data_IF_122940252979
#
_entry.id   IF_122940252979
#
_cell.length_a   1.000
_cell.length_b   1.000
_cell.length_c   1.000
_cell.angle_alpha   90.00
_cell.angle_beta   90.00
_cell.angle_gamma   90.00
#
_symmetry.space_group_name_H-M   'P 1'
#
loop_
_entity.id
_entity.type
_entity.pdbx_description
1 polymer ?
#
# COMPACT_ATOMS: atom_id res chain seq x y z
N UNK A 1 10.86 -15.56 -15.69
CA UNK A 1 9.30 -15.43 -15.21
C UNK A 1 8.82 -14.85 -14.56
N UNK A 2 8.66 -13.18 -14.03
CA UNK A 2 8.94 -12.85 -13.15
C UNK A 2 7.73 -11.83 -12.09
N UNK A 3 6.95 -12.41 -12.63
CA UNK A 3 5.57 -11.29 -12.12
C UNK A 3 4.53 -12.17 -11.22
N UNK A 4 4.80 -12.95 -10.39
CA UNK A 4 3.49 -13.83 -9.72
C UNK A 4 4.28 -14.35 -8.39
N UNK A 5 4.99 -13.89 -7.80
CA UNK A 5 5.04 -14.46 -6.05
C UNK A 5 4.12 -13.66 -5.66
N UNK A 6 3.44 -14.65 -4.78
CA UNK A 6 2.46 -14.01 -3.58
C UNK A 6 3.27 -13.57 -2.26
N UNK A 7 3.06 -12.32 -1.88
CA UNK A 7 4.21 -11.57 -0.80
C UNK A 7 3.31 -12.17 0.21
N UNK A 8 3.94 -12.54 1.22
CA UNK A 8 3.42 -11.99 2.69
C UNK A 8 4.26 -11.43 3.85
N UNK A 9 3.53 -11.91 4.93
CA UNK A 9 4.32 -10.81 6.38
C UNK A 9 5.47 -11.13 6.62
N UNK A 10 6.05 -12.16 5.99
CA UNK A 10 7.78 -12.06 6.10
C UNK A 10 8.82 -11.43 5.07
N UNK A 11 7.93 -10.82 3.76
CA UNK A 11 8.45 -9.90 2.88
C UNK A 11 8.79 -8.48 3.73
N UNK A 12 7.59 -8.58 5.02
CA UNK A 12 7.32 -6.91 4.52
C UNK A 12 9.10 -6.08 5.47
N UNK A 13 10.16 -6.42 5.53
CA UNK A 13 11.57 -5.70 5.55
C UNK A 13 11.37 -5.55 4.57
N UNK A 14 11.83 -5.90 3.67
CA UNK A 14 12.00 -5.89 1.88
C UNK A 14 11.20 -4.82 1.34
N UNK A 15 10.33 -4.95 1.83
CA UNK A 15 8.69 -3.90 0.84
C UNK A 15 9.45 -2.52 1.58
N UNK A 16 9.19 -2.55 3.28
CA UNK A 16 9.79 -1.08 3.45
C UNK A 16 10.65 -0.62 2.93
N UNK A 17 11.69 -1.45 2.41
CA UNK A 17 13.09 -1.05 2.63
C UNK A 17 13.04 -0.21 0.63
N UNK A 18 12.39 -0.90 0.19
CA UNK A 18 12.45 -0.64 -1.84
C UNK A 18 11.68 0.67 -1.57
N UNK A 19 10.45 0.64 -0.52
CA UNK A 19 10.00 1.67 -0.75
C UNK A 19 10.55 3.11 -0.07
N UNK A 20 11.18 2.90 0.88
CA UNK A 20 12.22 3.92 1.53
C UNK A 20 13.45 4.23 0.19
N UNK A 21 14.12 3.41 -0.12
CA UNK A 21 14.64 3.69 -1.35
C UNK A 21 14.23 4.79 -2.69
N UNK A 22 13.25 3.72 -2.88
CA UNK A 22 12.26 4.52 -3.94
C UNK A 22 11.72 5.84 -3.93
N UNK A 23 12.06 6.39 -2.73
CA UNK A 23 11.52 8.10 -2.35
C UNK A 23 9.94 7.94 -2.06
N UNK A 24 9.58 6.71 -1.61
CA UNK A 24 8.08 7.03 -1.74
C UNK A 24 7.82 7.44 -0.08
N UNK A 25 7.08 8.60 -0.19
CA UNK A 25 7.12 9.49 1.07
C UNK A 25 5.72 9.00 1.51
N UNK A 26 6.12 8.61 3.12
CA UNK A 26 5.28 7.67 3.82
C UNK A 26 3.51 8.67 4.16
N UNK A 27 3.56 10.47 4.36
CA UNK A 27 2.22 10.98 3.93
C UNK A 27 1.35 10.41 3.05
N UNK A 28 1.32 9.67 1.97
CA UNK A 28 0.12 9.18 1.52
C UNK A 28 -0.03 7.55 1.49
N UNK A 29 0.30 7.36 2.79
CA UNK A 29 -0.14 5.88 3.21
C UNK A 29 -1.59 5.66 3.11
N UNK A 30 -2.29 6.60 3.50
CA UNK A 30 -3.40 6.34 3.21
C UNK A 30 -4.57 6.14 1.79
N UNK A 31 -3.90 6.81 0.39
CA UNK A 31 -3.95 6.72 -0.42
C UNK A 31 -3.45 5.41 -0.90
N UNK A 32 -2.31 5.03 -1.20
CA UNK A 32 -1.86 3.96 -1.09
C UNK A 32 -2.39 2.93 -0.81
N UNK A 33 -2.97 2.72 0.47
CA UNK A 33 -4.21 1.67 1.46
C UNK A 33 -4.77 1.41 0.96
N UNK A 34 -5.83 2.56 0.04
CA UNK A 34 -7.05 2.43 -0.62
C UNK A 34 -6.73 1.69 -1.96
N UNK A 35 -5.66 2.04 -2.74
CA UNK A 35 -5.36 1.40 -4.22
C UNK A 35 -4.82 -0.35 -4.08
N UNK A 36 -4.48 0.08 -2.85
CA UNK A 36 -4.27 -1.93 -2.20
C UNK A 36 -5.32 -2.91 -2.40
N UNK A 37 -6.67 -2.27 -1.89
CA UNK A 37 -8.14 -2.34 -1.60
C UNK A 37 -8.21 -2.66 -0.17
N UNK A 38 -7.36 -2.13 0.79
CA UNK A 38 -7.54 -1.31 2.16
C UNK A 38 -8.91 -0.78 2.09
N UNK A 39 -10.04 -1.29 3.36
CA UNK A 39 -10.89 0.07 3.15
C UNK A 39 -10.30 1.03 4.52
N UNK A 40 -11.64 2.45 4.15
CA UNK A 40 -10.94 3.14 4.65
C UNK A 40 -11.33 3.30 6.38
N UNK A 41 -12.28 2.60 6.70
CA UNK A 41 -12.18 2.03 8.27
C UNK A 41 -11.02 1.31 8.91
N UNK A 42 -10.68 0.40 8.14
CA UNK A 42 -9.37 0.21 8.36
C UNK A 42 -8.03 1.06 8.39
N UNK A 43 -8.14 1.63 7.47
CA UNK A 43 -7.23 2.75 7.61
C UNK A 43 -7.20 3.90 8.66
N UNK A 44 -8.72 4.29 9.25
CA UNK A 44 -8.82 4.57 10.46
C UNK A 44 -8.35 4.76 11.29
N UNK A 45 -8.41 3.01 11.70
CA UNK A 45 -8.36 2.53 12.97
C UNK A 45 -6.71 2.38 12.62
N UNK A 46 -5.86 2.42 11.67
CA UNK A 46 -4.50 2.49 12.04
C UNK A 46 -4.40 3.78 12.35
N UNK A 47 -4.47 4.81 11.88
CA UNK A 47 -4.47 6.25 12.00
C UNK A 47 -4.83 6.76 13.31
N UNK A 48 -6.03 5.94 14.29
CA UNK A 48 -6.21 6.22 15.37
C UNK A 48 -5.26 5.47 16.30
N UNK A 49 -4.62 4.81 16.18
CA UNK A 49 -3.75 4.15 16.65
C UNK A 49 -2.29 4.08 16.59
N UNK A 50 -2.00 4.95 15.86
CA UNK A 50 -0.70 4.96 15.44
C UNK A 50 0.19 6.43 15.31
N UNK A 51 0.21 7.45 15.64
CA UNK A 51 1.02 8.56 15.17
C UNK A 51 2.14 9.12 14.56
N UNK A 52 2.61 8.13 14.53
CA UNK A 52 4.04 8.09 13.82
C UNK A 52 3.52 7.90 12.21
N UNK A 53 3.84 8.50 10.87
CA UNK A 53 3.41 8.29 9.69
C UNK A 53 4.38 7.16 9.29
N UNK A 54 5.58 6.69 9.72
CA UNK A 54 6.19 5.26 8.97
C UNK A 54 5.49 4.04 10.25
N UNK A 55 5.12 4.88 11.12
CA UNK A 55 4.10 3.18 11.74
C UNK A 55 3.15 2.76 11.06
N UNK A 56 2.23 4.12 10.35
CA UNK A 56 0.96 3.63 9.50
C UNK A 56 1.02 3.10 8.53
N UNK A 57 2.47 3.35 7.60
CA UNK A 57 2.93 2.96 7.10
C UNK A 57 3.01 1.58 6.59
N UNK A 58 3.86 1.14 7.93
CA UNK A 58 3.81 -0.18 8.05
C UNK A 58 2.45 -1.05 8.70
N UNK A 59 1.92 -0.74 9.45
CA UNK A 59 0.46 -1.12 9.13
C UNK A 59 -0.12 -1.29 8.16
N UNK A 60 -0.50 -0.31 7.41
CA UNK A 60 -0.59 -0.25 6.01
C UNK A 60 -0.06 -1.56 5.10
N UNK A 61 1.15 -1.38 5.11
CA UNK A 61 1.28 -2.94 4.64
C UNK A 61 1.71 -4.39 5.23
N UNK A 62 1.44 -4.21 6.39
CA UNK A 62 1.12 -5.71 7.34
C UNK A 62 -0.56 -5.76 7.31
N UNK A 63 -1.76 -4.92 6.65
CA UNK A 63 -2.91 -5.13 6.37
C UNK A 63 -2.70 -5.52 4.65
N UNK A 64 -2.14 -5.04 4.05
CA UNK A 64 -2.24 -5.31 2.39
C UNK A 64 -1.12 -7.12 2.52
N UNK A 65 -0.31 -7.15 3.36
CA UNK A 65 0.18 -8.47 3.47
C UNK A 65 -0.76 -9.60 3.96
N UNK A 66 -1.55 -9.39 4.79
CA UNK A 66 -2.69 -9.94 5.38
C UNK A 66 -3.77 -10.58 4.66
N UNK A 67 -3.82 -9.73 3.70
CA UNK A 67 -5.17 -9.95 2.39
C UNK A 67 -6.34 -9.28 3.14
N UNK A 68 -5.88 -8.30 3.79
CA UNK A 68 -7.71 -7.99 4.54
C UNK A 68 -8.51 -6.95 3.63
N UNK A 69 -9.47 -7.23 3.63
CA UNK A 69 -10.60 -6.94 2.63
C UNK A 69 -11.23 -6.86 1.74
N UNK A 70 -10.77 -5.62 0.68
CA UNK A 70 -10.82 -5.60 -0.78
C UNK A 70 -9.28 -6.30 -1.71
N UNK A 71 -8.02 -6.77 -0.90
CA UNK A 71 -6.70 -6.49 -1.36
C UNK A 71 -6.87 -7.98 -2.41
N UNK A 72 -7.62 -8.56 -2.41
CA UNK A 72 -7.96 -10.13 -3.19
C UNK A 72 -8.75 -9.26 -4.68
N UNK A 73 -9.43 -8.51 -4.36
CA UNK A 73 -9.95 -7.60 -5.42
C UNK A 73 -9.43 -6.79 -6.33
N UNK A 74 -7.95 -6.71 -5.50
CA UNK A 74 -7.05 -5.55 -6.19
C UNK A 74 -5.69 -6.56 -6.66
N UNK A 75 -5.79 -7.94 -6.60
CA UNK A 75 -4.89 -8.90 -7.28
C UNK A 75 -3.90 -9.55 -6.01
N UNK A 76 -4.33 -9.22 -5.03
CA UNK A 76 -3.66 -9.74 -3.63
C UNK A 76 -2.29 -8.91 -3.52
N UNK A 77 -1.82 -9.88 -2.66
CA UNK A 77 -0.30 -9.10 -2.03
C UNK A 77 0.99 -9.60 -3.21
N UNK A 78 0.99 -8.63 -4.58
CA UNK A 78 2.54 -8.89 -4.91
C UNK A 78 2.99 -7.72 -5.66
N UNK A 79 3.99 -7.63 -5.79
CA UNK A 79 4.95 -6.53 -6.65
C UNK A 79 4.28 -6.01 -7.66
N UNK A 80 3.50 -6.61 -8.85
CA UNK A 80 3.08 -5.83 -9.38
C UNK A 80 1.83 -5.34 -9.47
N UNK A 81 0.84 -5.64 -8.08
CA UNK A 81 0.06 -5.01 -7.35
C UNK A 81 0.67 -3.98 -6.43
N UNK A 82 1.60 -3.82 -5.75
CA UNK A 82 2.47 -2.59 -5.12
C UNK A 82 2.41 -1.47 -6.30
N UNK A 83 3.69 -2.02 -7.05
CA UNK A 83 4.17 -0.88 -7.87
C UNK A 83 2.84 -0.32 -9.01
N UNK A 84 1.76 -0.89 -9.33
CA UNK A 84 0.67 -0.88 -9.86
C UNK A 84 0.02 0.54 -8.97
N UNK A 85 -0.58 0.72 -7.52
CA UNK A 85 -0.93 1.25 -6.80
C UNK A 85 0.30 2.31 -6.68
N UNK A 86 1.63 2.42 -6.75
CA UNK A 86 2.19 3.64 -6.54
C UNK A 86 2.22 4.31 -7.20
N UNK A 87 1.74 3.85 -8.80
CA UNK A 87 2.01 4.59 -10.49
C UNK A 87 0.75 5.54 -10.34
N UNK A 88 -0.37 4.92 -9.54
CA UNK A 88 -1.70 5.35 -9.53
C UNK A 88 -1.56 6.82 -7.92
N UNK A 89 -0.68 6.70 -7.29
CA UNK A 89 -0.70 7.59 -6.54
C UNK A 89 0.17 9.02 -6.72
N UNK A 90 1.60 8.74 -7.68
CA UNK A 90 2.18 9.18 -8.52
C UNK A 90 1.44 9.97 -9.66
N UNK A 91 0.79 9.68 -10.66
CA UNK A 91 -0.27 10.25 -11.27
C UNK A 91 -1.24 10.89 -10.74
N UNK A 92 -0.59 12.10 -10.69
CA UNK A 92 -1.46 13.36 -10.27
C UNK A 92 -3.15 13.24 -11.32
N UNK A 93 -4.11 13.52 -11.13
CA UNK A 93 -5.05 13.87 -11.34
C UNK A 93 -5.14 14.82 -12.37
N UNK A 94 -4.44 14.69 -13.80
CA UNK A 94 -4.71 15.71 -14.98
C UNK A 94 -6.33 15.52 -14.58
N UNK A 95 -6.93 16.41 -14.23
CA UNK A 95 -8.17 17.43 -14.43
C UNK A 95 -8.38 17.74 -15.83
N UNK A 96 -8.77 17.05 -16.45
CA UNK A 96 -8.85 16.97 -17.62
C UNK A 96 -10.59 16.18 -17.86
N UNK A 97 -11.73 16.50 -17.75
CA UNK A 97 -12.86 16.27 -17.68
C UNK A 97 -13.40 15.95 -16.26
N UNK A 98 -14.20 16.56 -16.02
CA UNK A 98 -15.48 16.19 -15.36
C UNK A 98 -16.36 18.08 -15.25
#
# INVERSE_FOLDING_TARGET
SGHSQVLNVCDLDDILTDLKDGHYYSSDWKDLGLKLGLYDTTLSAIESNYFDVEDRLRKCIVKWLQRANGVDDKGGPTWTTLVRALEQCDSKPTAEHI
#
